data_IF_027905603061
#
_entry.id   IF_027905603061
#
_cell.length_a   1.000
_cell.length_b   1.000
_cell.length_c   1.000
_cell.angle_alpha   90.00
_cell.angle_beta   90.00
_cell.angle_gamma   90.00
#
_symmetry.space_group_name_H-M   'P 1'
#
loop_
_entity.id
_entity.type
_entity.pdbx_description
1 polymer ?
#
# COMPACT_ATOMS: atom_id res chain seq x y z
N UNK A 1 11.91 -23.21 6.72
CA UNK A 1 12.33 -22.02 5.21
C UNK A 1 11.36 -22.04 4.71
N UNK A 2 11.27 -20.81 4.37
CA UNK A 2 10.02 -19.72 4.13
C UNK A 2 9.15 -20.65 2.43
N UNK A 3 7.82 -21.04 2.86
CA UNK A 3 7.41 -21.74 1.52
C UNK A 3 5.99 -21.03 1.03
N UNK A 4 6.62 -20.21 -0.36
CA UNK A 4 5.57 -19.24 -0.65
C UNK A 4 4.31 -19.74 -0.78
N UNK A 5 3.96 -21.24 -1.43
CA UNK A 5 2.55 -21.37 -1.51
C UNK A 5 1.93 -21.39 -0.27
N UNK A 6 2.45 -22.04 1.07
CA UNK A 6 1.99 -22.18 2.05
C UNK A 6 1.35 -20.82 3.22
N UNK A 7 2.69 -19.84 2.46
CA UNK A 7 2.22 -18.23 3.51
C UNK A 7 1.17 -17.61 2.37
N UNK A 8 0.95 -18.00 0.71
CA UNK A 8 -0.25 -17.26 0.21
C UNK A 8 -2.04 -17.39 0.55
N UNK A 9 -1.56 -19.31 0.72
CA UNK A 9 -2.68 -19.83 1.06
C UNK A 9 -3.47 -19.27 2.66
N UNK A 10 -2.05 -19.17 3.52
CA UNK A 10 -2.81 -18.71 4.49
C UNK A 10 -2.91 -17.17 4.60
N UNK A 11 -2.11 -16.22 3.93
CA UNK A 11 -2.87 -14.78 3.93
C UNK A 11 -4.07 -14.78 3.02
N UNK A 12 -4.22 -15.60 2.22
CA UNK A 12 -5.50 -15.43 1.86
C UNK A 12 -7.11 -16.29 2.17
N UNK A 13 -6.77 -16.99 3.26
CA UNK A 13 -7.50 -17.44 4.29
C UNK A 13 -7.95 -16.18 5.52
N UNK A 14 -6.97 -15.59 6.29
CA UNK A 14 -6.89 -15.23 7.08
C UNK A 14 -7.24 -13.48 6.69
N UNK A 15 -6.65 -12.97 5.88
CA UNK A 15 -7.28 -11.96 5.60
C UNK A 15 -8.71 -11.40 4.55
N UNK A 16 -9.49 -12.58 4.52
CA UNK A 16 -10.50 -12.33 3.95
C UNK A 16 -11.40 -11.48 4.39
N UNK A 17 -10.84 -11.81 5.94
CA UNK A 17 -11.98 -11.21 6.62
C UNK A 17 -12.32 -9.63 6.96
N UNK A 18 -11.25 -9.20 6.04
CA UNK A 18 -10.96 -7.76 6.24
C UNK A 18 -11.98 -7.05 4.61
N UNK A 19 -12.45 -7.73 3.89
CA UNK A 19 -12.94 -7.10 3.00
C UNK A 19 -13.99 -7.48 2.81
N UNK A 20 -14.88 -6.66 2.89
CA UNK A 20 -16.36 -6.60 3.24
C UNK A 20 -17.35 -6.64 1.21
N UNK A 21 -16.35 -5.10 0.93
CA UNK A 21 -17.09 -4.61 -0.23
C UNK A 21 -16.50 -5.18 -1.53
N UNK A 22 -15.57 -6.63 -1.59
CA UNK A 22 -14.47 -7.02 -2.95
C UNK A 22 -13.93 -8.41 -2.15
N UNK A 23 -14.02 -9.20 -2.74
CA UNK A 23 -13.19 -10.67 -2.69
C UNK A 23 -11.77 -10.18 -2.35
N UNK A 24 -11.33 -11.09 -1.72
CA UNK A 24 -9.57 -10.70 -1.47
C UNK A 24 -8.84 -12.08 -1.92
N UNK A 25 -8.03 -11.80 -2.93
CA UNK A 25 -6.79 -12.73 -3.20
C UNK A 25 -6.25 -12.64 -3.85
N UNK A 26 -4.86 -13.57 -3.25
CA UNK A 26 -3.31 -12.91 -3.68
C UNK A 26 -2.74 -14.10 -5.00
N UNK A 27 -3.40 -13.78 -6.60
CA UNK A 27 -3.12 -14.62 -7.34
C UNK A 27 -1.66 -14.60 -7.85
N UNK A 28 -1.50 -15.83 -8.32
CA UNK A 28 -0.10 -15.76 -9.04
C UNK A 28 0.26 -15.25 -10.53
N UNK A 29 1.24 -14.38 -10.46
CA UNK A 29 1.48 -14.05 -11.87
C UNK A 29 2.62 -13.80 -12.04
N UNK A 30 3.76 -14.07 -11.70
CA UNK A 30 4.73 -15.29 -12.15
C UNK A 30 5.16 -16.66 -11.03
N UNK A 31 6.09 -17.19 -11.63
CA UNK A 31 6.64 -18.30 -10.20
C UNK A 31 6.72 -18.05 -8.81
N UNK A 32 7.43 -16.40 -8.61
CA UNK A 32 7.82 -16.36 -7.48
C UNK A 32 6.77 -14.79 -7.45
N UNK A 33 6.05 -14.07 -8.02
CA UNK A 33 5.44 -13.24 -7.43
C UNK A 33 3.83 -13.08 -7.48
N UNK A 34 3.01 -12.48 -6.51
CA UNK A 34 1.74 -12.69 -6.38
C UNK A 34 1.21 -11.22 -6.07
N UNK A 35 0.09 -11.39 -6.96
CA UNK A 35 -0.72 -10.05 -7.16
C UNK A 35 -1.93 -9.66 -6.10
N UNK A 36 -2.57 -8.81 -5.70
CA UNK A 36 -3.45 -8.89 -5.29
C UNK A 36 -4.56 -8.98 -6.11
N UNK A 37 -5.76 -9.54 -6.22
CA UNK A 37 -6.89 -9.94 -7.06
C UNK A 37 -8.08 -9.65 -6.31
N UNK A 38 -9.39 -9.39 -6.95
CA UNK A 38 -10.65 -8.97 -6.75
C UNK A 38 -11.93 -8.94 -7.35
N UNK A 39 -12.77 -8.53 -7.13
CA UNK A 39 -13.40 -8.03 -7.77
C UNK A 39 -14.15 -6.86 -8.30
N UNK A 40 -14.33 -6.22 -9.22
CA UNK A 40 -14.13 -4.42 -10.00
C UNK A 40 -12.63 -3.96 -9.49
N UNK A 41 -11.83 -4.62 -10.83
CA UNK A 41 -10.63 -3.89 -10.60
C UNK A 41 -10.90 -2.82 -11.43
N UNK A 42 -10.13 -1.65 -11.11
CA UNK A 42 -9.51 -0.55 -11.93
C UNK A 42 -8.20 0.26 -11.97
N UNK A 43 -7.74 0.86 -12.37
CA UNK A 43 -6.70 1.33 -12.84
C UNK A 43 -6.29 2.57 -11.45
N UNK A 44 -4.93 2.63 -11.19
CA UNK A 44 -4.22 3.49 -10.18
C UNK A 44 -2.60 3.68 -10.93
N UNK A 45 -2.33 4.85 -10.76
CA UNK A 45 -0.85 5.34 -10.34
C UNK A 45 -0.23 4.64 -9.66
N UNK A 46 0.88 3.32 -9.59
CA UNK A 46 1.83 3.33 -8.51
C UNK A 46 3.12 4.10 -8.92
N UNK A 47 3.61 4.73 -7.78
CA UNK A 47 4.82 6.05 -7.81
C UNK A 47 5.86 4.59 -7.26
N UNK A 48 6.24 3.92 -7.94
CA UNK A 48 7.71 3.18 -7.11
C UNK A 48 8.98 3.56 -7.53
N UNK A 49 10.04 4.11 -6.69
CA UNK A 49 10.81 4.95 -6.55
C UNK A 49 10.64 6.01 -7.69
N UNK A 50 11.39 5.98 -9.09
CA UNK A 50 10.92 7.16 -10.10
C UNK A 50 10.04 6.74 -10.99
N UNK A 51 9.32 5.70 -10.85
CA UNK A 51 8.81 5.38 -12.07
C UNK A 51 7.24 4.81 -11.66
N UNK A 52 6.47 5.48 -12.48
CA UNK A 52 4.73 5.81 -12.56
C UNK A 52 4.49 4.62 -13.04
N UNK A 53 3.43 3.51 -12.83
CA UNK A 53 3.34 2.06 -13.55
C UNK A 53 1.91 2.21 -12.97
N UNK A 54 1.13 1.83 -14.27
CA UNK A 54 -0.05 1.52 -14.47
C UNK A 54 -0.74 -0.06 -13.64
N UNK A 55 -1.12 0.38 -12.43
CA UNK A 55 -1.87 -1.01 -12.00
C UNK A 55 -3.47 -1.06 -11.93
N UNK A 56 -3.51 -2.66 -11.37
CA UNK A 56 -4.68 -3.24 -11.07
C UNK A 56 -4.75 -2.78 -9.66
N UNK A 57 -5.99 -2.10 -9.36
CA UNK A 57 -6.29 -1.91 -8.14
C UNK A 57 -7.55 -2.54 -7.76
N UNK A 58 -8.46 -2.76 -6.15
CA UNK A 58 -9.29 -3.77 -5.85
C UNK A 58 -9.87 -2.51 -4.70
N UNK A 59 -11.21 -2.52 -4.45
CA UNK A 59 -11.72 -1.68 -3.62
C UNK A 59 -11.69 -2.36 -2.41
N UNK A 60 -11.55 -1.84 -1.22
CA UNK A 60 -11.43 -1.97 -0.18
C UNK A 60 -12.96 -1.90 0.69
N UNK A 61 -12.45 -0.19 1.16
CA UNK A 61 -13.71 0.33 1.76
C UNK A 61 -14.44 1.40 1.25
N UNK A 62 -15.49 2.33 1.10
CA UNK A 62 -15.34 3.47 1.29
C UNK A 62 -14.91 4.33 -0.14
N UNK A 63 -13.97 5.29 -0.26
CA UNK A 63 -13.01 5.03 -1.89
C UNK A 63 -12.09 4.86 -1.39
N UNK A 64 -11.54 4.01 -0.49
CA UNK A 64 -10.09 3.62 -0.58
C UNK A 64 -9.96 2.27 -1.30
N UNK A 65 -8.75 1.89 -1.80
CA UNK A 65 -8.15 1.27 -2.55
C UNK A 65 -6.90 0.43 -2.25
N UNK A 66 -7.21 -0.83 -2.99
CA UNK A 66 -5.66 -1.49 -2.48
C UNK A 66 -4.29 -2.41 -3.37
N UNK A 67 -3.59 -2.40 -3.64
CA UNK A 67 -3.12 -3.16 -4.37
C UNK A 67 -1.97 -3.69 -3.07
N UNK A 68 -1.15 -4.96 -3.58
CA UNK A 68 -0.23 -5.79 -2.94
C UNK A 68 -0.06 -6.75 -3.70
N UNK A 69 1.57 -6.66 -3.40
CA UNK A 69 2.36 -7.05 -4.21
C UNK A 69 3.29 -8.18 -3.66
N UNK A 70 3.78 -9.45 -3.40
CA UNK A 70 4.33 -10.37 -2.47
C UNK A 70 5.26 -10.95 -3.93
N UNK A 71 6.54 -11.13 -3.93
CA UNK A 71 7.66 -11.45 -4.44
C UNK A 71 8.62 -12.54 -3.33
N UNK A 72 8.89 -13.81 -4.15
CA UNK A 72 10.22 -14.96 -3.47
C UNK A 72 10.93 -14.55 -3.95
N UNK A 73 12.28 -14.17 -4.08
CA UNK A 73 13.04 -14.52 -4.68
C UNK A 73 14.24 -15.19 -4.37
N UNK A 74 14.92 -16.07 -5.30
CA UNK A 74 16.42 -16.86 -5.02
C UNK A 74 17.17 -15.90 -3.83
N UNK A 75 17.86 -16.20 -2.78
CA UNK A 75 19.16 -15.44 -1.88
C UNK A 75 20.39 -16.25 -2.74
N UNK A 76 20.98 -14.79 -2.72
CA UNK A 76 22.72 -15.65 -2.50
C UNK A 76 23.35 -16.51 -1.75
N UNK A 77 22.44 -16.05 -0.41
CA UNK A 77 22.55 -17.24 0.53
C UNK A 77 22.45 -18.34 0.47
N UNK A 78 22.79 -19.53 0.84
CA UNK A 78 21.79 -20.88 0.64
C UNK A 78 20.99 -21.13 1.45
N UNK A 79 19.81 -21.62 0.94
CA UNK A 79 18.31 -22.32 1.89
C UNK A 79 17.71 -20.82 2.05
N UNK A 80 18.20 -19.98 1.95
CA UNK A 80 17.51 -18.45 2.01
C UNK A 80 16.57 -17.87 1.00
N UNK A 81 15.92 -17.64 1.10
CA UNK A 81 14.88 -16.89 0.24
C UNK A 81 14.49 -15.08 0.35
N UNK A 82 14.41 -14.29 -0.50
CA UNK A 82 14.43 -13.05 -0.60
C UNK A 82 12.58 -12.73 -0.76
N UNK A 83 12.17 -12.01 0.45
CA UNK A 83 11.36 -11.88 0.42
C UNK A 83 10.71 -10.13 0.50
N UNK A 84 9.80 -9.78 -0.42
CA UNK A 84 9.47 -8.30 -0.67
C UNK A 84 7.88 -8.45 -0.41
N UNK A 85 7.26 -7.52 0.31
CA UNK A 85 6.35 -7.00 0.35
C UNK A 85 5.85 -5.69 0.16
N UNK A 86 4.80 -5.29 -0.45
CA UNK A 86 4.48 -3.80 -1.12
C UNK A 86 2.81 -3.95 -0.57
N UNK A 87 2.37 -3.11 -0.23
CA UNK A 87 0.77 -2.87 0.06
C UNK A 87 0.59 -0.93 -0.02
N UNK A 88 0.24 -0.82 -1.37
CA UNK A 88 -0.17 0.46 -1.65
C UNK A 88 -1.83 0.69 -1.42
N UNK A 89 -1.92 1.80 -0.55
CA UNK A 89 -3.39 2.66 -0.50
C UNK A 89 -3.85 3.51 -1.30
N UNK A 90 -5.04 3.38 -2.23
CA UNK A 90 -5.19 4.74 -3.46
C UNK A 90 -6.38 5.18 -2.95
N UNK A 91 -6.95 6.67 -2.98
CA UNK A 91 -8.10 7.12 -2.74
C UNK A 91 -8.60 7.47 -4.16
N UNK A 92 -9.79 7.30 -4.41
CA UNK A 92 -10.91 8.00 -5.43
C UNK A 92 -11.92 7.19 -5.74
N UNK A 93 -13.04 8.45 -6.36
CA UNK A 93 -14.61 7.91 -6.25
C UNK A 93 -14.51 6.60 -7.74
N UNK A 94 -15.70 5.84 -6.89
CA UNK A 94 -16.11 4.48 -7.91
C UNK A 94 -15.87 4.65 -9.78
N UNK A 95 -16.25 6.28 -9.90
CA UNK A 95 -16.07 6.84 -11.56
C UNK A 95 -14.54 7.23 -11.79
N UNK A 96 -13.92 7.48 -10.95
CA UNK A 96 -12.86 8.27 -11.43
C UNK A 96 -11.84 6.89 -11.99
N UNK A 97 -11.30 7.66 -13.50
CA UNK A 97 -10.83 6.64 -14.01
C UNK A 97 -9.27 6.12 -13.62
N UNK A 98 -8.85 7.12 -12.79
CA UNK A 98 -7.16 6.89 -11.91
C UNK A 98 -7.26 7.34 -10.63
N UNK A 99 -7.32 5.73 -9.78
CA UNK A 99 -7.66 6.27 -8.14
C UNK A 99 -5.54 6.88 -7.97
N UNK A 100 -5.63 8.13 -6.77
CA UNK A 100 -4.71 8.51 -6.38
C UNK A 100 -3.56 7.98 -5.49
N UNK A 101 -2.47 7.68 -5.18
CA UNK A 101 -1.64 6.73 -4.56
C UNK A 101 -1.99 7.59 -3.16
N UNK A 102 -1.76 7.11 -2.51
CA UNK A 102 -1.87 7.73 -0.80
C UNK A 102 -0.22 7.48 0.18
N UNK A 103 -0.20 5.95 -0.02
CA UNK A 103 1.13 6.08 1.08
C UNK A 103 1.56 4.09 0.06
N UNK A 104 2.43 3.79 0.91
CA UNK A 104 2.81 2.69 0.67
C UNK A 104 3.55 1.90 1.79
N UNK A 105 2.98 1.23 2.41
CA UNK A 105 4.37 0.27 3.66
C UNK A 105 4.89 -1.16 2.49
N UNK A 106 6.02 -1.21 2.72
CA UNK A 106 6.98 -1.80 2.66
C UNK A 106 7.42 -2.86 3.59
N UNK A 107 8.09 -4.01 3.08
CA UNK A 107 9.01 -5.03 3.81
C UNK A 107 9.73 -6.03 3.07
N UNK A 108 11.24 -5.74 2.94
CA UNK A 108 11.47 -6.88 2.51
C UNK A 108 13.02 -7.44 3.25
N UNK A 109 13.44 -8.69 3.11
CA UNK A 109 14.73 -9.13 4.06
C UNK A 109 15.78 -8.88 2.98
N UNK A 110 16.17 -7.74 1.28
CA UNK A 110 17.19 -8.54 0.97
C UNK A 110 18.29 -7.56 1.17
N UNK A 111 19.21 -8.03 1.48
CA UNK A 111 20.44 -7.80 2.05
C UNK A 111 21.23 -6.82 1.62
N UNK A 112 20.79 -5.39 1.01
CA UNK A 112 21.87 -4.34 0.90
C UNK A 112 22.77 -3.50 0.90
N UNK A 113 21.92 -3.14 2.41
CA UNK A 113 22.98 -2.51 3.33
C UNK A 113 22.32 -2.40 4.39
N UNK A 114 23.37 -2.31 5.72
CA UNK A 114 22.56 -2.27 7.27
C UNK A 114 21.96 -1.19 7.38
N UNK A 115 21.54 0.20 6.29
CA UNK A 115 21.11 1.32 6.94
C UNK A 115 19.97 1.50 6.03
N UNK A 116 19.22 0.51 5.82
CA UNK A 116 17.47 0.84 4.91
C UNK A 116 17.00 0.37 6.13
N UNK A 117 16.11 1.40 6.29
CA UNK A 117 14.72 0.75 7.21
C UNK A 117 13.37 -0.21 7.01
N UNK A 118 13.55 -1.39 8.02
CA UNK A 118 12.23 -2.76 7.37
C UNK A 118 12.16 -2.67 8.91
N UNK A 119 10.14 -2.80 8.77
CA UNK A 119 9.67 -2.26 7.22
C UNK A 119 9.84 -0.55 7.19
N UNK A 120 9.24 -0.36 6.43
CA UNK A 120 9.03 1.02 6.53
C UNK A 120 7.99 1.35 5.25
N UNK A 121 7.24 2.97 5.50
CA UNK A 121 5.99 3.76 4.91
C UNK A 121 6.96 4.45 3.68
N UNK A 122 6.23 4.74 2.91
CA UNK A 122 6.60 5.94 1.59
C UNK A 122 5.07 6.76 1.89
N UNK A 123 5.35 7.91 1.90
CA UNK A 123 4.47 9.10 2.33
C UNK A 123 4.00 9.95 0.91
N UNK A 124 3.16 9.63 -0.50
CA UNK A 124 3.19 10.58 -1.34
C UNK A 124 2.68 12.01 -1.30
N UNK A 125 2.88 12.87 -1.76
CA UNK A 125 2.67 14.31 -1.87
C UNK A 125 1.32 13.98 -2.99
N UNK A 126 0.66 15.08 -2.59
CA UNK A 126 -0.57 15.02 -3.56
C UNK A 126 -0.30 15.92 -4.86
N UNK A 127 0.15 15.32 -5.65
CA UNK A 127 1.36 15.90 -6.84
C UNK A 127 -0.05 16.76 -8.10
N UNK A 128 -1.16 15.89 -7.52
CA UNK A 128 -2.51 16.74 -8.59
C UNK A 128 -2.98 17.61 -7.74
N UNK A 129 -2.93 18.39 -6.49
CA UNK A 129 -3.56 19.32 -6.18
C UNK A 129 -2.58 20.82 -6.62
N UNK A 130 -1.75 20.30 -7.14
CA UNK A 130 -0.57 21.68 -7.73
C UNK A 130 -1.31 21.40 -9.41
N UNK A 131 -1.57 20.42 -10.09
CA UNK A 131 -1.60 19.98 -11.45
C UNK A 131 -2.99 20.76 -11.63
N UNK A 132 -4.06 20.28 -10.56
CA UNK A 132 -5.55 20.67 -10.97
C UNK A 132 -5.68 21.99 -10.31
N UNK A 133 -5.11 22.71 -9.78
CA UNK A 133 -4.68 24.39 -9.33
C UNK A 133 -4.15 24.92 -10.43
N UNK A 134 -2.74 24.83 -11.06
CA UNK A 134 -2.54 25.18 -12.46
C UNK A 134 -3.54 25.49 -13.34
N UNK A 135 -4.63 24.36 -13.31
CA UNK A 135 -5.60 23.74 -14.73
C UNK A 135 -7.07 24.73 -14.63
N UNK A 136 -7.14 25.01 -13.15
CA UNK A 136 -8.13 26.50 -13.12
C UNK A 136 -7.96 27.68 -12.81
N UNK A 137 -6.42 27.71 -12.52
CA UNK A 137 -6.05 29.29 -12.64
C UNK A 137 -6.26 30.06 -13.81
N UNK A 138 -6.83 28.93 -14.76
CA UNK A 138 -6.43 29.35 -15.76
C UNK A 138 -7.88 29.30 -16.64
N UNK A 139 -8.80 29.58 -15.80
CA UNK A 139 -10.36 29.05 -16.34
C UNK A 139 -11.45 30.00 -15.35
N UNK A 140 -11.21 30.16 -14.33
CA UNK A 140 -12.27 31.06 -13.46
C UNK A 140 -12.19 31.86 -12.92
N UNK A 141 -12.91 32.70 -12.48
CA UNK A 141 -13.81 33.86 -11.51
C UNK A 141 -13.14 33.27 -10.01
N UNK A 142 -13.07 34.57 -8.98
CA UNK A 142 -11.89 34.21 -7.84
C UNK A 142 -12.95 33.54 -7.07
N UNK A 143 -14.21 33.46 -7.13
CA UNK A 143 -15.25 32.97 -5.90
C UNK A 143 -15.72 32.16 -6.20
N UNK A 144 -16.05 31.53 -7.53
CA UNK A 144 -16.75 30.40 -7.73
C UNK A 144 -15.21 29.40 -8.05
N UNK A 145 -13.83 29.57 -7.59
CA UNK A 145 -12.55 28.83 -7.63
C UNK A 145 -12.66 28.35 -6.36
N UNK A 146 -12.53 29.17 -5.73
CA UNK A 146 -12.57 28.99 -3.86
C UNK A 146 -13.07 27.56 -3.66
N UNK A 147 -14.57 28.05 -3.88
CA UNK A 147 -15.71 26.52 -3.56
C UNK A 147 -15.17 25.85 -3.95
N UNK A 148 -15.22 25.86 -5.53
CA UNK A 148 -14.83 24.22 -6.21
C UNK A 148 -13.62 23.35 -5.92
N UNK A 149 -12.26 24.73 -5.39
CA UNK A 149 -11.51 24.38 -4.24
C UNK A 149 -11.42 23.44 -3.13
N UNK A 150 -12.24 24.21 -2.09
CA UNK A 150 -12.81 23.70 -1.46
C UNK A 150 -13.73 22.29 -1.09
N UNK A 151 -14.21 22.52 -2.11
CA UNK A 151 -14.95 21.13 -2.18
C UNK A 151 -13.88 19.55 -2.75
N UNK A 152 -12.64 19.93 -3.39
CA UNK A 152 -11.83 19.59 -3.73
C UNK A 152 -11.17 19.10 -2.53
N UNK A 153 -10.80 19.99 -1.92
CA UNK A 153 -10.12 19.49 -0.73
C UNK A 153 -10.98 18.96 0.61
N UNK A 154 -12.03 19.04 0.16
CA UNK A 154 -12.96 18.49 1.61
C UNK A 154 -13.13 17.03 1.40
N UNK A 155 -13.27 16.30 -0.13
CA UNK A 155 -12.94 15.33 -0.48
C UNK A 155 -11.88 14.48 0.00
N UNK A 156 -10.98 15.30 0.48
CA UNK A 156 -9.82 14.16 0.61
C UNK A 156 -9.51 14.01 2.07
N UNK A 157 -8.73 13.04 2.27
CA UNK A 157 -8.16 12.36 4.06
C UNK A 157 -7.23 12.63 3.88
N UNK A 158 -6.79 14.38 5.32
CA UNK A 158 -5.36 14.84 5.41
C UNK A 158 -4.62 13.58 6.20
N UNK A 159 -3.92 13.19 5.26
CA UNK A 159 -2.72 12.23 5.85
C UNK A 159 -2.27 12.49 7.00
N UNK A 160 -1.60 13.51 7.16
CA UNK A 160 -0.62 14.15 8.42
C UNK A 160 -1.50 14.12 9.49
N UNK A 161 -2.60 13.30 9.68
CA UNK A 161 -3.52 12.81 10.52
C UNK A 161 -3.46 11.34 10.95
N UNK A 162 -3.14 10.57 9.98
CA UNK A 162 -2.43 8.93 10.00
C UNK A 162 -1.46 9.12 11.33
N UNK A 163 -1.54 8.44 12.06
CA UNK A 163 -0.44 7.55 12.72
C UNK A 163 0.20 6.42 12.10
N UNK A 164 1.68 6.59 11.69
CA UNK A 164 2.14 5.36 11.10
C UNK A 164 2.50 4.77 12.46
N UNK A 165 2.42 3.22 12.35
CA UNK A 165 3.13 2.61 13.24
C UNK A 165 4.37 1.80 12.68
N UNK A 166 5.31 1.93 13.20
CA UNK A 166 6.93 1.72 12.53
C UNK A 166 7.48 0.09 13.61
N UNK A 167 7.46 -1.08 12.40
CA UNK A 167 8.37 -1.76 13.82
C UNK A 167 9.61 -2.29 13.53
N UNK A 168 10.51 -1.31 13.64
CA UNK A 168 11.83 -1.67 14.04
C UNK A 168 12.39 -2.11 15.22
N UNK A 169 13.07 -2.80 15.11
CA UNK A 169 13.65 -4.27 16.32
C UNK A 169 14.49 -3.49 17.27
N UNK A 170 14.20 -2.07 17.69
CA UNK A 170 14.92 -1.44 18.86
C UNK A 170 14.59 -1.84 20.00
N UNK A 171 13.59 -2.56 20.72
CA UNK A 171 13.10 -3.17 21.96
C UNK A 171 14.66 -4.81 22.11
N UNK A 172 14.85 -4.94 21.33
CA UNK A 172 15.39 -6.26 21.43
C UNK A 172 17.31 -5.61 21.49
N UNK A 173 17.40 -4.89 21.05
CA UNK A 173 19.03 -4.12 21.17
C UNK A 173 19.00 -4.39 19.44
N UNK A 174 18.18 -4.59 18.46
CA UNK A 174 18.82 -4.36 17.08
C UNK A 174 18.56 -2.67 16.57
N UNK A 175 18.79 -2.99 15.74
CA UNK A 175 18.80 -1.94 14.41
C UNK A 175 17.22 -1.34 14.60
N UNK A 176 16.72 -0.73 13.55
CA UNK A 176 15.82 -0.17 12.25
C UNK A 176 15.46 -0.74 11.19
N UNK A 177 15.86 -2.09 11.66
CA UNK A 177 15.40 -3.45 10.65
C UNK A 177 15.14 -4.69 11.57
N UNK A 178 13.96 -5.26 11.47
CA UNK A 178 12.93 -5.98 11.89
C UNK A 178 13.18 -7.32 10.72
N UNK A 179 13.67 -8.24 11.00
CA UNK A 179 14.00 -9.57 9.86
C UNK A 179 13.12 -10.26 10.07
N UNK A 180 12.37 -10.81 8.45
CA UNK A 180 11.80 -11.81 8.28
C UNK A 180 12.03 -12.91 8.43
N UNK A 181 11.75 -13.43 9.72
CA UNK A 181 12.28 -14.90 10.08
C UNK A 181 11.97 -16.21 9.83
N UNK A 182 10.42 -15.82 9.76
CA UNK A 182 9.75 -17.41 9.33
C UNK A 182 8.28 -16.62 8.43
N UNK A 183 7.13 -17.48 8.53
CA UNK A 183 5.86 -17.48 7.83
C UNK A 183 5.00 -16.68 8.38
N UNK A 184 4.80 -16.43 10.45
CA UNK A 184 3.93 -15.77 10.93
C UNK A 184 4.33 -14.31 11.04
N UNK A 185 5.32 -14.43 10.83
CA UNK A 185 5.93 -12.78 10.96
C UNK A 185 5.70 -12.21 9.73
N UNK A 186 5.13 -12.60 8.51
CA UNK A 186 4.84 -12.28 7.43
C UNK A 186 3.28 -12.21 7.41
N UNK A 187 2.26 -12.93 7.77
CA UNK A 187 1.09 -13.04 8.08
C UNK A 187 0.69 -12.55 8.66
N UNK A 188 1.12 -12.21 9.90
CA UNK A 188 0.88 -11.30 11.57
C UNK A 188 0.94 -9.88 11.15
N UNK A 189 1.61 -9.23 10.71
CA UNK A 189 2.34 -7.84 9.77
C UNK A 189 1.37 -7.84 8.97
N UNK A 190 1.22 -8.32 7.98
CA UNK A 190 0.16 -8.05 6.77
C UNK A 190 -1.22 -7.94 7.05
N UNK A 191 -1.76 -8.77 8.36
CA UNK A 191 -2.92 -8.57 8.40
C UNK A 191 -2.90 -7.33 9.52
N UNK A 192 -1.85 -7.73 10.55
CA UNK A 192 -2.08 -6.41 11.40
C UNK A 192 -1.83 -5.07 11.02
N UNK A 193 -1.32 -4.94 9.74
CA UNK A 193 -0.82 -3.74 9.09
C UNK A 193 -2.48 -3.43 8.28
N UNK A 194 -2.45 -4.39 7.62
CA UNK A 194 -4.07 -4.41 7.13
C UNK A 194 -5.12 -3.72 7.83
N UNK A 195 -5.18 -4.04 9.09
CA UNK A 195 -6.23 -3.91 9.99
C UNK A 195 -5.54 -2.55 10.88
N UNK A 196 -4.39 -1.90 11.24
CA UNK A 196 -4.08 -0.64 11.33
C UNK A 196 -4.00 0.48 10.42
N UNK A 197 -4.27 0.30 8.69
CA UNK A 197 -4.33 1.16 7.82
C UNK A 197 -5.64 1.38 7.89
N UNK A 198 -6.82 0.51 8.13
CA UNK A 198 -8.18 0.70 8.13
C UNK A 198 -8.46 1.57 9.20
N UNK A 199 -7.95 1.16 10.08
CA UNK A 199 -8.67 1.90 11.77
C UNK A 199 -8.14 3.28 11.48
N UNK A 200 -7.28 3.72 10.81
CA UNK A 200 -6.50 4.94 10.89
C UNK A 200 -7.21 5.67 9.41
N UNK A 201 -7.16 5.55 8.70
CA UNK A 201 -8.25 5.92 7.36
C UNK A 201 -9.65 6.41 7.69
N UNK A 202 -10.18 4.95 8.99
CA UNK A 202 -11.74 5.64 9.18
C UNK A 202 -11.75 6.76 10.42
N UNK A 203 -10.02 6.81 11.05
CA UNK A 203 -10.14 7.84 12.19
C UNK A 203 -10.02 9.59 11.19
N UNK A 204 -9.82 9.55 10.09
CA UNK A 204 -9.09 10.89 9.42
C UNK A 204 -10.17 11.10 8.42
N UNK A 205 -10.86 9.94 7.89
CA UNK A 205 -12.11 10.48 6.94
C UNK A 205 -12.93 11.16 7.98
#
# INVERSE_FOLDING_TARGET
MLNPSEIIEEINKICKIIFHESSFNLKQKTYNRFIFSGNYPTKAINHYKNIREEVSVIKWFNDFWLYIDIRFEKSDIKDNINTFISLSVFQGDDSDNIKKQLLRAEWDNFNNNDNHPQPHWHIYPDYNFEKTFNEFLEITEEDSFIDLLNDEKSKRIDIKRIHFAMNGDWVTQNGHIHKITDKNTIINWLQGLLFHIKSQLEYVE
#
